data_IF_611177918015
#
_entry.id   IF_611177918015
#
_cell.length_a   1.000
_cell.length_b   1.000
_cell.length_c   1.000
_cell.angle_alpha   90.00
_cell.angle_beta   90.00
_cell.angle_gamma   90.00
#
_symmetry.space_group_name_H-M   'P 1'
#
loop_
_entity.id
_entity.type
_entity.pdbx_description
1 polymer ?
#
# COMPACT_ATOMS: atom_id res chain seq x y z
N UNK A 1 -75.47 26.15 -22.21
CA UNK A 1 -74.98 25.06 -21.48
C UNK A 1 -76.06 25.00 -20.05
N UNK A 2 -77.31 24.30 -20.41
CA UNK A 2 -78.46 24.68 -19.72
C UNK A 2 -78.57 23.34 -18.02
N UNK A 3 -79.22 24.56 -17.72
CA UNK A 3 -78.79 24.10 -16.06
C UNK A 3 -79.88 22.70 -15.92
N UNK A 4 -78.92 21.55 -15.36
CA UNK A 4 -79.17 19.83 -15.09
C UNK A 4 -79.24 19.87 -13.34
N UNK A 5 -80.17 19.26 -13.30
CA UNK A 5 -80.58 19.46 -11.47
C UNK A 5 -79.63 17.82 -11.25
N UNK A 6 -79.96 17.15 -11.90
CA UNK A 6 -78.64 16.07 -11.30
C UNK A 6 -77.53 15.74 -11.05
N UNK A 7 -76.78 16.42 -12.24
CA UNK A 7 -74.99 16.70 -12.04
C UNK A 7 -74.64 18.21 -12.02
N UNK A 8 -73.88 18.52 -10.64
CA UNK A 8 -73.21 20.04 -10.45
C UNK A 8 -72.15 19.91 -11.26
N UNK A 9 -71.95 20.24 -12.29
CA UNK A 9 -70.79 20.13 -12.94
C UNK A 9 -70.14 21.30 -12.27
N UNK A 10 -70.32 22.64 -11.51
CA UNK A 10 -69.74 23.96 -10.81
C UNK A 10 -69.03 23.24 -9.63
N UNK A 11 -69.95 22.56 -8.88
CA UNK A 11 -69.31 21.85 -7.97
C UNK A 11 -68.35 20.42 -7.95
N UNK A 12 -68.18 19.72 -9.25
CA UNK A 12 -67.34 18.88 -9.19
C UNK A 12 -66.27 19.56 -9.92
N UNK A 13 -66.32 20.73 -10.29
CA UNK A 13 -64.49 21.62 -10.80
C UNK A 13 -64.32 22.08 -9.98
N UNK A 14 -65.04 22.60 -8.81
CA UNK A 14 -64.86 23.15 -7.62
C UNK A 14 -64.07 21.82 -6.74
N UNK A 15 -64.33 20.56 -6.47
CA UNK A 15 -63.69 19.88 -5.83
C UNK A 15 -62.47 19.43 -6.41
N UNK A 16 -62.46 19.15 -7.92
CA UNK A 16 -61.16 19.31 -8.67
C UNK A 16 -60.26 20.03 -8.53
N UNK A 17 -60.33 20.89 -7.95
CA UNK A 17 -59.25 22.11 -8.29
C UNK A 17 -58.98 22.01 -6.62
N UNK A 18 -59.83 22.03 -5.82
CA UNK A 18 -59.48 21.77 -4.71
C UNK A 18 -58.63 20.36 -4.20
N UNK A 19 -58.83 19.69 -4.87
CA UNK A 19 -58.09 18.19 -5.08
C UNK A 19 -56.45 18.38 -5.50
N UNK A 20 -56.29 19.44 -6.45
CA UNK A 20 -54.84 19.94 -7.11
C UNK A 20 -54.67 21.01 -6.08
N UNK A 21 -54.92 21.50 -5.42
CA UNK A 21 -54.62 22.47 -4.20
C UNK A 21 -54.44 21.47 -2.80
N UNK A 22 -54.66 20.93 -2.31
CA UNK A 22 -54.55 19.95 -1.12
C UNK A 22 -53.31 18.87 -1.83
N UNK A 23 -53.24 18.93 -3.05
CA UNK A 23 -52.19 17.48 -3.24
C UNK A 23 -50.95 19.19 -3.71
N UNK A 24 -50.99 20.00 -3.48
CA UNK A 24 -49.79 21.03 -3.91
C UNK A 24 -49.84 21.19 -2.55
N UNK A 25 -50.92 21.44 -1.45
CA UNK A 25 -50.28 22.13 -0.29
C UNK A 25 -49.17 20.95 0.77
N UNK A 26 -49.80 19.13 0.54
CA UNK A 26 -49.77 18.12 0.97
C UNK A 26 -47.90 17.96 0.83
N UNK A 27 -47.58 18.39 -0.66
CA UNK A 27 -46.47 18.52 -1.20
C UNK A 27 -45.65 19.77 -0.39
N UNK A 28 -46.04 20.36 -0.44
CA UNK A 28 -45.30 21.82 0.51
C UNK A 28 -44.97 21.52 2.28
N UNK A 29 -45.79 20.87 2.61
CA UNK A 29 -45.56 20.17 3.49
C UNK A 29 -44.11 19.21 3.71
N UNK A 30 -44.38 18.54 2.90
CA UNK A 30 -43.41 16.83 3.04
C UNK A 30 -42.37 17.60 2.60
N UNK A 31 -41.93 18.87 1.67
CA UNK A 31 -40.63 19.55 1.78
C UNK A 31 -40.33 20.49 2.73
N UNK A 32 -41.24 20.85 3.50
CA UNK A 32 -40.88 21.57 4.91
C UNK A 32 -40.38 20.80 5.64
N UNK A 33 -41.44 19.62 5.71
CA UNK A 33 -41.15 18.70 7.26
C UNK A 33 -39.42 18.43 7.35
N UNK A 34 -39.06 17.84 5.55
CA UNK A 34 -37.86 16.91 5.29
C UNK A 34 -36.73 18.04 5.21
N UNK A 35 -37.25 19.30 4.90
CA UNK A 35 -36.09 20.20 4.75
C UNK A 35 -35.46 19.79 3.40
N UNK A 36 -35.77 19.33 2.60
CA UNK A 36 -35.64 18.59 1.06
C UNK A 36 -36.60 19.21 0.14
N UNK A 37 -35.74 19.80 -0.92
CA UNK A 37 -36.51 20.40 -2.26
C UNK A 37 -36.97 18.75 -2.90
N UNK A 38 -36.15 17.99 -3.24
CA UNK A 38 -36.69 16.89 -3.79
C UNK A 38 -36.36 15.41 -2.98
N UNK A 39 -37.82 14.84 -2.55
CA UNK A 39 -38.37 13.59 -1.43
C UNK A 39 -38.29 12.69 -2.44
N UNK A 40 -38.72 12.27 -3.59
CA UNK A 40 -39.24 11.21 -4.45
C UNK A 40 -38.38 11.44 -5.51
N UNK A 41 -38.42 9.94 -6.26
CA UNK A 41 -38.24 10.16 -7.76
C UNK A 41 -39.29 11.13 -8.91
N UNK A 42 -39.89 11.06 -8.53
CA UNK A 42 -41.19 11.27 -9.21
C UNK A 42 -41.15 12.72 -9.40
N UNK A 43 -40.59 13.17 -8.41
CA UNK A 43 -40.44 15.28 -8.31
C UNK A 43 -39.38 15.24 -9.38
N UNK A 44 -38.22 14.71 -9.39
CA UNK A 44 -37.08 15.14 -9.82
C UNK A 44 -36.02 13.69 -10.16
N UNK A 45 -36.41 12.74 -11.16
CA UNK A 45 -35.27 11.76 -10.82
C UNK A 45 -33.92 12.17 -11.04
N UNK A 46 -33.62 12.87 -11.99
CA UNK A 46 -32.07 13.01 -12.46
C UNK A 46 -31.60 13.87 -11.00
N UNK A 47 -32.36 14.91 -10.83
CA UNK A 47 -31.56 15.39 -9.64
C UNK A 47 -31.39 14.49 -8.28
N UNK A 48 -32.89 13.81 -7.80
CA UNK A 48 -32.25 12.87 -7.05
C UNK A 48 -31.11 12.31 -7.34
N UNK A 49 -30.91 11.57 -8.09
CA UNK A 49 -29.58 10.69 -9.11
C UNK A 49 -28.40 11.26 -8.64
N UNK A 50 -28.65 12.72 -8.90
CA UNK A 50 -27.31 13.27 -8.75
C UNK A 50 -26.78 13.61 -7.04
N UNK A 51 -28.22 13.93 -6.20
CA UNK A 51 -28.27 14.05 -5.00
C UNK A 51 -27.63 12.63 -4.12
N UNK A 52 -27.98 11.43 -5.26
CA UNK A 52 -27.70 10.55 -4.04
C UNK A 52 -26.58 9.97 -4.30
N UNK A 53 -25.80 10.32 -5.77
CA UNK A 53 -24.08 9.87 -5.78
C UNK A 53 -23.45 11.11 -5.12
N UNK A 54 -23.82 12.05 -5.23
CA UNK A 54 -22.90 12.95 -4.09
C UNK A 54 -22.94 12.65 -2.84
N UNK A 55 -24.35 12.11 -2.01
CA UNK A 55 -24.38 11.90 -0.65
C UNK A 55 -23.20 10.47 -1.09
N UNK A 56 -23.39 9.71 -1.20
CA UNK A 56 -22.70 8.35 -1.58
C UNK A 56 -20.82 9.08 -1.74
N UNK A 57 -20.80 10.14 -2.12
CA UNK A 57 -19.47 10.22 -2.31
C UNK A 57 -18.81 11.27 -1.02
N UNK A 58 -19.86 11.80 -0.33
CA UNK A 58 -19.79 12.70 0.88
C UNK A 58 -19.74 11.63 1.72
N UNK A 59 -20.35 10.42 1.94
CA UNK A 59 -19.76 9.41 2.79
C UNK A 59 -18.79 8.59 3.03
N UNK A 60 -18.26 8.64 1.43
CA UNK A 60 -16.78 8.00 0.95
C UNK A 60 -15.56 8.44 1.51
N UNK A 61 -15.97 10.11 1.25
CA UNK A 61 -14.55 10.81 1.62
C UNK A 61 -14.52 10.26 3.20
N UNK A 62 -15.78 10.41 4.22
CA UNK A 62 -15.45 10.60 5.48
C UNK A 62 -15.12 9.95 5.80
N UNK A 63 -14.90 8.58 5.23
CA UNK A 63 -14.34 7.03 5.77
C UNK A 63 -12.76 7.26 5.42
N UNK A 64 -12.42 7.81 3.94
CA UNK A 64 -11.49 8.05 3.34
C UNK A 64 -10.74 9.21 4.11
N UNK A 65 -11.16 10.02 4.93
CA UNK A 65 -10.33 11.27 6.16
C UNK A 65 -10.33 10.61 7.52
N UNK A 66 -10.85 9.61 7.50
CA UNK A 66 -10.85 8.38 8.90
C UNK A 66 -9.51 7.95 8.44
N UNK A 67 -9.49 6.97 7.31
CA UNK A 67 -8.35 5.55 7.06
C UNK A 67 -6.79 7.21 7.05
N UNK A 68 -7.10 8.40 6.60
CA UNK A 68 -5.78 9.27 6.80
C UNK A 68 -5.57 9.71 7.73
N UNK A 69 -5.86 9.71 8.99
CA UNK A 69 -5.93 9.84 10.09
C UNK A 69 -5.31 8.86 10.68
N UNK A 70 -5.69 7.46 10.39
CA UNK A 70 -5.02 6.77 10.87
C UNK A 70 -3.83 6.38 10.21
N UNK A 71 -3.86 6.10 8.58
CA UNK A 71 -2.08 6.53 7.94
C UNK A 71 -1.36 7.45 8.82
N UNK A 72 -1.37 8.64 9.12
CA UNK A 72 -0.94 9.65 9.74
C UNK A 72 -0.23 9.05 10.85
N UNK A 73 -1.34 8.65 11.82
CA UNK A 73 -1.04 7.72 13.16
C UNK A 73 -0.04 6.66 13.09
N UNK A 74 -0.01 6.15 12.39
CA UNK A 74 0.85 4.96 12.05
C UNK A 74 2.23 5.70 11.10
N UNK A 75 2.26 6.45 10.42
CA UNK A 75 3.59 7.05 9.99
C UNK A 75 4.32 7.51 11.14
N UNK A 76 3.49 8.48 12.13
CA UNK A 76 4.17 9.06 13.51
C UNK A 76 4.60 7.75 14.29
N UNK A 77 3.94 6.88 14.50
CA UNK A 77 4.94 5.37 15.07
C UNK A 77 6.15 5.10 14.41
N UNK A 78 5.98 5.08 12.90
CA UNK A 78 7.18 4.99 12.34
C UNK A 78 8.33 5.48 12.20
N UNK A 79 8.37 7.15 12.37
CA UNK A 79 8.72 8.14 12.44
C UNK A 79 9.56 8.27 13.67
N UNK A 80 9.24 8.15 14.63
CA UNK A 80 9.53 8.22 15.97
C UNK A 80 10.32 6.80 16.48
N UNK A 81 9.96 6.18 15.72
CA UNK A 81 10.85 4.94 15.81
C UNK A 81 12.50 4.38 14.87
N UNK A 82 12.48 5.35 13.57
CA UNK A 82 13.26 5.84 12.96
C UNK A 82 14.25 6.98 13.60
N UNK A 83 13.33 7.96 13.99
CA UNK A 83 14.60 8.78 15.17
C UNK A 83 15.52 8.14 15.88
N UNK A 84 14.64 7.27 16.45
CA UNK A 84 15.72 6.37 17.90
C UNK A 84 16.75 5.68 17.04
N UNK A 85 16.17 5.06 15.98
CA UNK A 85 17.36 4.74 15.38
C UNK A 85 18.63 5.41 14.33
N UNK A 86 18.16 6.51 13.99
CA UNK A 86 19.37 7.78 13.97
C UNK A 86 19.98 8.05 14.53
N UNK A 87 19.53 8.07 16.17
CA UNK A 87 20.20 8.33 17.16
C UNK A 87 21.08 7.00 17.55
N UNK A 88 20.75 6.06 18.10
CA UNK A 88 22.04 4.74 17.56
C UNK A 88 22.98 4.81 16.43
N UNK A 89 22.61 5.18 15.16
CA UNK A 89 23.49 5.25 14.80
C UNK A 89 24.39 6.32 14.04
N UNK A 90 24.14 7.22 14.53
CA UNK A 90 25.09 8.39 14.99
C UNK A 90 25.68 7.90 16.15
N UNK A 91 25.46 7.45 17.24
CA UNK A 91 26.19 6.99 18.10
C UNK A 91 27.19 5.88 18.09
N UNK A 92 26.87 5.02 16.78
CA UNK A 92 27.77 3.90 15.87
C UNK A 92 28.34 4.19 15.71
N UNK A 93 28.21 5.22 14.59
CA UNK A 93 29.27 6.55 13.95
C UNK A 93 30.46 6.79 15.09
N UNK A 94 29.78 7.50 15.89
CA UNK A 94 30.98 7.70 16.70
C UNK A 94 32.08 7.23 17.84
N UNK A 95 31.74 5.92 17.80
CA UNK A 95 31.81 5.08 18.13
C UNK A 95 33.56 3.93 17.22
N UNK A 96 32.47 3.76 16.18
CA UNK A 96 33.63 3.62 14.90
C UNK A 96 34.63 4.72 14.49
N UNK A 97 34.09 6.26 14.78
CA UNK A 97 35.85 7.27 14.32
C UNK A 97 36.64 7.08 15.56
N UNK A 98 35.76 6.90 17.03
CA UNK A 98 36.82 6.25 18.13
C UNK A 98 37.58 5.01 17.72
N UNK A 99 37.13 4.01 17.65
CA UNK A 99 37.93 2.98 17.22
C UNK A 99 38.79 2.94 16.04
N UNK A 100 39.09 4.13 15.20
CA UNK A 100 39.66 4.24 13.90
C UNK A 100 40.82 5.15 14.42
N UNK A 101 41.33 5.30 15.60
CA UNK A 101 41.92 6.29 16.30
C UNK A 101 43.13 5.42 16.47
N UNK A 102 44.37 5.82 16.35
CA UNK A 102 45.65 5.29 16.29
C UNK A 102 45.98 5.13 17.79
N UNK A 103 45.00 6.07 19.31
CA UNK A 103 45.71 5.92 20.35
C UNK A 103 44.79 4.97 21.33
N UNK A 104 43.89 4.01 20.45
CA UNK A 104 42.93 2.95 20.99
C UNK A 104 43.98 1.68 21.53
N UNK A 105 43.42 1.20 22.21
CA UNK A 105 44.71 0.14 22.86
C UNK A 105 43.64 -1.09 22.10
N UNK A 106 44.03 -1.80 22.37
CA UNK A 106 43.05 -3.33 21.46
C UNK A 106 42.13 -3.71 22.46
N UNK A 107 42.47 -3.62 23.65
CA UNK A 107 41.39 -4.15 25.00
C UNK A 107 40.00 -2.88 24.73
N UNK A 108 40.52 -2.17 24.30
CA UNK A 108 39.45 -0.46 24.34
C UNK A 108 38.56 -0.64 22.96
N UNK A 109 39.09 -1.29 21.97
CA UNK A 109 38.77 -1.70 20.85
C UNK A 109 37.60 -2.96 21.11
N UNK A 110 37.97 -3.80 21.58
CA UNK A 110 37.03 -5.03 22.28
C UNK A 110 35.77 -4.16 22.62
N UNK A 111 36.07 -3.24 23.94
CA UNK A 111 34.95 -3.07 24.38
C UNK A 111 33.89 -1.96 23.48
N UNK A 112 34.80 -1.25 23.01
CA UNK A 112 33.46 -0.61 22.00
C UNK A 112 32.73 -1.24 20.90
N UNK A 113 33.41 -2.70 19.94
CA UNK A 113 32.90 -3.35 19.63
C UNK A 113 32.04 -4.09 20.48
N UNK A 114 32.07 -4.56 21.53
CA UNK A 114 30.91 -4.46 22.51
C UNK A 114 29.86 -3.82 22.70
N UNK A 115 30.00 -2.66 22.88
CA UNK A 115 28.81 -1.29 22.53
C UNK A 115 28.22 -1.46 21.01
N UNK A 116 29.08 -1.19 20.16
CA UNK A 116 28.72 -1.46 18.61
C UNK A 116 27.51 -3.02 18.64
N UNK A 117 28.14 -3.49 19.06
CA UNK A 117 26.81 -5.06 18.88
C UNK A 117 25.67 -4.96 19.89
N UNK A 118 25.93 -4.58 20.90
CA UNK A 118 24.83 -3.71 21.64
C UNK A 118 23.86 -3.30 20.74
N UNK A 119 24.28 -1.85 20.45
CA UNK A 119 23.58 -1.06 19.45
C UNK A 119 23.04 -1.52 18.37
N UNK A 120 23.26 -2.39 17.55
CA UNK A 120 23.13 -3.34 16.33
C UNK A 120 21.85 -4.22 16.83
N UNK A 121 22.15 -4.94 17.78
CA UNK A 121 20.79 -5.36 18.41
C UNK A 121 19.63 -4.70 18.87
N UNK A 122 19.96 -3.52 19.58
CA UNK A 122 18.80 -2.82 19.69
C UNK A 122 17.98 -2.30 18.51
N UNK A 123 18.97 -1.85 17.43
CA UNK A 123 18.12 -1.71 16.08
C UNK A 123 17.43 -2.58 15.65
N UNK A 124 17.78 -3.75 15.84
CA UNK A 124 16.92 -4.65 15.19
C UNK A 124 16.03 -5.16 16.21
N UNK A 125 15.56 -5.14 17.44
CA UNK A 125 14.74 -4.87 18.67
C UNK A 125 13.74 -4.08 18.26
N UNK A 126 13.87 -2.69 18.16
CA UNK A 126 13.37 -1.69 17.90
C UNK A 126 12.65 -2.00 16.35
N UNK A 127 13.10 -2.63 15.29
CA UNK A 127 12.77 -2.84 14.00
C UNK A 127 11.68 -3.62 14.40
N UNK A 128 11.76 -4.72 15.22
CA UNK A 128 10.92 -5.93 15.22
C UNK A 128 9.51 -5.58 16.23
N UNK A 129 9.84 -4.48 17.22
CA UNK A 129 8.76 -3.86 18.44
C UNK A 129 8.09 -3.29 17.49
N UNK A 130 8.37 -2.15 16.89
CA UNK A 130 7.82 -1.28 15.86
C UNK A 130 6.37 -1.89 15.38
N UNK A 131 5.78 -1.60 16.10
CA UNK A 131 4.28 -2.46 15.45
C UNK A 131 2.76 -1.18 15.52
N UNK A 132 2.49 -1.08 14.56
CA UNK A 132 0.78 -0.46 14.65
C UNK A 132 -0.32 -1.27 14.38
N UNK A 133 -1.38 -1.27 14.97
CA UNK A 133 -2.57 -2.48 15.26
C UNK A 133 -2.10 -4.29 14.95
N UNK A 134 -0.89 -4.42 15.41
CA UNK A 134 -0.45 -5.40 15.32
C UNK A 134 0.49 -6.11 14.08
N UNK A 135 0.89 -5.23 12.98
CA UNK A 135 1.70 -4.92 12.17
C UNK A 135 3.00 -4.35 12.44
N UNK A 136 3.94 -5.17 11.78
CA UNK A 136 4.86 -4.44 12.05
C UNK A 136 5.55 -3.49 10.58
N UNK A 137 5.94 -2.27 11.33
CA UNK A 137 6.37 -1.48 10.20
C UNK A 137 7.48 -0.96 9.31
N UNK A 138 8.82 -1.07 10.45
CA UNK A 138 10.09 -1.19 9.76
C UNK A 138 11.20 -1.83 9.53
N UNK A 139 10.58 -3.82 9.73
CA UNK A 139 11.41 -4.53 9.90
C UNK A 139 11.46 -5.71 8.11
N UNK A 140 11.45 -4.34 7.33
CA UNK A 140 11.01 -4.85 6.02
C UNK A 140 9.99 -6.19 5.61
N UNK A 141 8.80 -5.98 6.24
CA UNK A 141 8.12 -6.99 6.10
C UNK A 141 6.63 -6.68 5.63
N UNK A 142 7.00 -5.35 5.81
CA UNK A 142 5.68 -4.00 5.15
C UNK A 142 6.00 -3.88 4.03
N UNK A 143 4.18 -4.36 3.40
CA UNK A 143 4.50 -4.08 1.89
C UNK A 143 3.91 -5.93 1.11
N UNK A 144 5.33 -5.64 -0.29
CA UNK A 144 5.32 -6.74 -1.45
C UNK A 144 6.30 -7.20 -0.38
N UNK A 145 6.60 -8.81 0.12
CA UNK A 145 7.24 -9.78 0.34
C UNK A 145 7.08 -10.85 -0.66
N UNK A 146 8.63 -10.80 -1.05
CA UNK A 146 8.77 -12.02 -1.77
C UNK A 146 8.84 -13.81 -0.84
N UNK A 147 8.10 -14.81 -1.55
CA UNK A 147 8.25 -15.95 -0.80
C UNK A 147 9.81 -16.59 -1.58
N UNK A 148 10.95 -16.85 -0.57
CA UNK A 148 11.85 -17.67 -0.98
C UNK A 148 11.91 -18.95 -1.28
N UNK A 149 11.18 -19.34 -2.24
CA UNK A 149 10.69 -20.26 -3.28
C UNK A 149 11.96 -20.66 -3.72
N UNK A 150 12.89 -21.63 -3.92
CA UNK A 150 14.46 -21.67 -3.90
C UNK A 150 14.84 -21.40 -5.09
N UNK A 151 15.39 -20.38 -5.26
CA UNK A 151 16.40 -20.28 -6.34
C UNK A 151 17.86 -21.09 -5.98
N UNK A 152 17.82 -21.96 -7.19
CA UNK A 152 18.62 -23.03 -6.77
C UNK A 152 19.78 -23.07 -8.23
N UNK A 153 20.98 -22.38 -7.91
CA UNK A 153 21.81 -22.86 -9.15
C UNK A 153 22.08 -24.67 -9.28
N UNK A 154 22.00 -25.23 -10.37
CA UNK A 154 21.68 -26.84 -10.98
C UNK A 154 22.64 -27.38 -10.06
N UNK A 155 23.77 -27.07 -9.79
CA UNK A 155 24.76 -27.99 -8.75
C UNK A 155 24.96 -27.53 -6.89
N UNK A 156 23.38 -27.01 -6.43
CA UNK A 156 23.58 -26.93 -5.19
C UNK A 156 24.67 -25.90 -4.54
N UNK A 157 25.15 -24.87 -5.17
CA UNK A 157 26.23 -24.28 -4.46
C UNK A 157 25.84 -22.55 -4.37
N UNK A 158 25.13 -22.68 -4.85
CA UNK A 158 24.61 -20.95 -4.91
C UNK A 158 22.95 -20.64 -4.62
N UNK A 159 22.87 -19.90 -3.45
CA UNK A 159 21.44 -19.72 -3.01
C UNK A 159 21.45 -18.26 -3.11
N UNK A 160 20.43 -17.44 -3.81
CA UNK A 160 19.69 -16.12 -3.47
C UNK A 160 20.16 -15.78 -1.74
N UNK A 161 20.91 -14.91 -1.59
CA UNK A 161 20.45 -14.28 -0.27
C UNK A 161 19.60 -13.78 0.23
N UNK A 162 19.17 -13.06 -0.22
CA UNK A 162 17.86 -12.00 -0.26
C UNK A 162 17.19 -11.62 -1.70
N UNK A 163 16.09 -11.75 -1.83
CA UNK A 163 15.61 -10.96 -2.71
C UNK A 163 14.43 -9.92 -2.51
N UNK A 164 14.55 -8.63 -2.38
CA UNK A 164 13.71 -7.39 -2.46
C UNK A 164 12.93 -6.65 -3.49
N UNK A 165 11.82 -7.12 -3.17
CA UNK A 165 10.45 -6.83 -4.16
C UNK A 165 10.19 -5.18 -3.61
N UNK A 166 10.78 -4.47 -2.82
CA UNK A 166 9.81 -3.78 -2.54
C UNK A 166 9.69 -2.34 -3.58
N UNK A 167 9.99 -2.71 -5.06
CA UNK A 167 9.62 -1.83 -5.96
C UNK A 167 8.76 -2.28 -6.94
N UNK A 168 8.59 -3.73 -6.51
CA UNK A 168 7.76 -4.81 -7.38
C UNK A 168 6.75 -4.44 -8.58
N UNK A 169 6.67 -4.36 -9.83
CA UNK A 169 5.75 -3.62 -10.72
C UNK A 169 4.63 -4.74 -10.78
N UNK A 170 4.49 -5.88 -10.31
CA UNK A 170 3.37 -6.96 -9.94
C UNK A 170 3.69 -7.95 -8.73
N UNK A 171 2.34 -7.50 -7.72
CA UNK A 171 2.57 -7.78 -6.53
C UNK A 171 1.82 -9.09 -6.14
N UNK A 172 1.84 -9.38 -7.20
CA UNK A 172 1.05 -11.21 -7.32
C UNK A 172 1.53 -11.65 -8.39
N UNK A 173 2.47 -11.82 -9.01
CA UNK A 173 3.66 -12.65 -9.97
C UNK A 173 4.47 -14.07 -9.35
N UNK A 174 3.89 -14.61 -10.35
CA UNK A 174 5.62 -15.45 -10.04
C UNK A 174 6.68 -14.79 -10.78
N UNK A 175 7.63 -14.71 -10.64
CA UNK A 175 9.09 -14.28 -11.30
C UNK A 175 9.90 -15.70 -11.40
N UNK A 176 9.90 -15.70 -12.61
CA UNK A 176 10.41 -17.13 -13.10
C UNK A 176 12.13 -16.60 -13.10
N UNK A 177 12.94 -17.10 -12.36
CA UNK A 177 14.90 -16.45 -12.73
C UNK A 177 15.37 -17.59 -14.26
N UNK A 178 16.12 -17.17 -14.87
CA UNK A 178 16.20 -18.38 -15.71
C UNK A 178 17.64 -17.30 -16.39
N UNK A 179 18.73 -18.72 -15.95
CA UNK A 179 20.43 -18.27 -16.19
C UNK A 179 20.22 -18.86 -17.85
N UNK A 180 21.03 -18.41 -18.73
CA UNK A 180 21.30 -18.86 -19.65
C UNK A 180 22.93 -19.42 -20.21
N UNK A 181 23.47 -20.63 -19.84
CA UNK A 181 24.82 -20.72 -19.72
C UNK A 181 25.62 -19.59 -20.57
N UNK A 182 26.39 -18.84 -19.31
CA UNK A 182 27.72 -17.59 -19.53
C UNK A 182 26.66 -16.14 -19.09
N UNK A 183 27.13 -15.61 -18.10
CA UNK A 183 27.19 -14.70 -17.57
C UNK A 183 25.79 -13.95 -17.74
N UNK A 184 24.54 -14.22 -18.53
CA UNK A 184 23.43 -14.02 -18.56
C UNK A 184 22.29 -14.52 -17.64
N UNK A 185 22.00 -13.43 -17.02
CA UNK A 185 20.65 -13.98 -16.11
C UNK A 185 19.41 -13.47 -16.30
N UNK A 186 18.29 -13.61 -16.58
CA UNK A 186 17.08 -13.30 -17.21
C UNK A 186 16.13 -13.41 -16.02
N UNK A 187 15.24 -12.31 -15.45
CA UNK A 187 14.08 -12.21 -15.35
C UNK A 187 12.65 -11.95 -15.67
N UNK A 188 11.75 -12.62 -15.49
CA UNK A 188 10.28 -12.77 -16.41
C UNK A 188 9.21 -12.71 -15.32
N UNK A 189 8.49 -12.05 -15.40
CA UNK A 189 7.27 -12.11 -14.72
C UNK A 189 6.06 -12.85 -15.74
N UNK A 190 6.26 -13.29 -16.41
CA UNK A 190 5.51 -13.96 -18.02
C UNK A 190 4.99 -12.56 -19.01
N UNK A 191 5.58 -11.59 -18.28
CA UNK A 191 4.55 -10.29 -19.20
C UNK A 191 5.71 -9.45 -19.63
N UNK A 192 6.97 -9.47 -18.69
CA UNK A 192 7.92 -8.42 -18.52
C UNK A 192 8.96 -9.53 -18.90
N UNK A 193 10.30 -9.40 -19.54
CA UNK A 193 11.27 -10.33 -19.64
C UNK A 193 12.63 -8.95 -19.51
N UNK A 194 13.53 -8.90 -18.48
CA UNK A 194 14.80 -8.24 -17.92
C UNK A 194 16.01 -8.94 -17.99
N UNK A 195 16.70 -9.04 -18.95
CA UNK A 195 17.82 -9.69 -19.00
C UNK A 195 19.25 -9.12 -18.48
N UNK A 196 20.25 -9.11 -17.82
CA UNK A 196 21.65 -8.58 -17.28
C UNK A 196 22.35 -9.75 -17.42
N UNK A 197 23.21 -9.13 -18.48
CA UNK A 197 24.45 -9.67 -19.15
C UNK A 197 25.90 -9.13 -18.54
N UNK A 198 26.74 -10.19 -17.93
CA UNK A 198 28.30 -9.79 -17.43
C UNK A 198 28.61 -10.17 -15.67
N UNK A 199 27.61 -10.62 -15.38
CA UNK A 199 27.44 -10.90 -14.17
C UNK A 199 28.48 -12.39 -13.68
N UNK A 200 29.62 -11.67 -13.00
CA UNK A 200 31.42 -12.48 -12.16
C UNK A 200 30.31 -13.47 -11.49
N UNK A 201 31.40 -14.33 -10.94
CA UNK A 201 31.36 -15.22 -10.20
C UNK A 201 31.77 -14.14 -8.70
N UNK A 202 30.76 -14.71 -7.93
CA UNK A 202 30.83 -13.41 -6.27
C UNK A 202 29.60 -12.92 -6.01
N UNK A 203 29.69 -12.33 -4.51
CA UNK A 203 28.35 -11.68 -4.42
C UNK A 203 28.01 -10.45 -4.93
N UNK A 204 27.01 -10.50 -5.97
CA UNK A 204 26.68 -9.14 -6.13
C UNK A 204 25.47 -8.69 -6.25
N UNK A 205 24.78 -7.79 -6.71
CA UNK A 205 23.35 -7.80 -6.24
C UNK A 205 22.87 -7.27 -7.77
N UNK A 206 22.04 -8.27 -8.49
CA UNK A 206 21.05 -8.04 -9.66
C UNK A 206 20.44 -7.28 -9.35
N UNK A 207 20.16 -6.20 -10.58
CA UNK A 207 19.18 -4.83 -10.32
C UNK A 207 18.68 -5.57 -11.68
N UNK A 208 17.30 -5.24 -11.66
CA UNK A 208 16.08 -5.12 -12.59
C UNK A 208 15.11 -4.25 -12.43
N UNK A 209 15.57 -3.37 -12.79
CA UNK A 209 14.69 -2.08 -13.00
C UNK A 209 13.40 -1.91 -13.54
N UNK A 210 13.26 -2.71 -14.65
CA UNK A 210 12.30 -2.78 -15.26
C UNK A 210 11.13 -3.34 -14.53
N UNK A 211 11.48 -4.58 -13.66
CA UNK A 211 10.43 -5.18 -12.81
C UNK A 211 10.21 -4.85 -11.67
N UNK A 212 11.54 -3.74 -11.29
CA UNK A 212 11.58 -3.21 -9.74
C UNK A 212 12.15 -4.80 -8.77
N UNK A 213 12.39 -5.26 -8.80
CA UNK A 213 13.12 -6.54 -8.58
C UNK A 213 14.64 -6.18 -8.49
N UNK A 214 15.02 -6.50 -7.06
CA UNK A 214 16.68 -6.65 -6.83
C UNK A 214 17.06 -7.93 -6.14
N UNK A 215 18.13 -8.58 -6.50
CA UNK A 215 18.69 -10.59 -6.67
C UNK A 215 19.68 -10.16 -6.13
N UNK A 216 19.86 -10.20 -4.27
CA UNK A 216 21.27 -10.39 -4.15
C UNK A 216 21.89 -12.16 -3.95
N UNK A 217 23.08 -11.99 -4.73
CA UNK A 217 23.67 -13.32 -4.91
C UNK A 217 24.64 -13.73 -4.02
N UNK A 218 25.02 -14.62 -3.09
CA UNK A 218 25.84 -14.24 -2.36
C UNK A 218 27.62 -15.36 -2.96
N UNK A 219 28.62 -15.00 -2.03
CA UNK A 219 29.48 -15.13 -2.21
C UNK A 219 29.81 -17.09 -3.31
N UNK A 220 29.21 -17.52 -2.98
CA UNK A 220 29.08 -18.90 -3.56
C UNK A 220 28.52 -19.32 -4.97
N UNK A 221 28.20 -17.45 -5.55
CA UNK A 221 27.76 -17.90 -7.06
C UNK A 221 28.63 -18.11 -8.05
N UNK A 222 28.63 -18.96 -8.79
CA UNK A 222 29.63 -19.52 -9.73
C UNK A 222 29.15 -19.17 -10.81
N UNK A 223 29.47 -18.17 -11.75
CA UNK A 223 28.85 -17.47 -13.23
C UNK A 223 29.32 -19.08 -14.40
N UNK A 224 29.47 -19.69 -14.23
CA UNK A 224 29.49 -21.25 -14.98
C UNK A 224 28.74 -22.02 -14.42
N UNK A 225 27.55 -21.88 -13.41
CA UNK A 225 26.50 -22.84 -12.65
C UNK A 225 25.08 -22.01 -13.05
N UNK A 226 24.15 -22.71 -14.09
CA UNK A 226 22.51 -21.97 -14.41
C UNK A 226 22.11 -21.86 -12.72
N UNK A 227 22.03 -20.30 -12.98
CA UNK A 227 20.89 -19.64 -12.04
C UNK A 227 19.59 -20.02 -12.33
N UNK A 228 18.54 -21.31 -11.79
CA UNK A 228 17.35 -20.77 -12.12
C UNK A 228 16.57 -21.53 -10.63
N UNK A 229 15.66 -20.89 -10.76
CA UNK A 229 14.74 -20.35 -9.78
C UNK A 229 13.17 -19.48 -9.84
N UNK A 230 12.22 -20.15 -9.50
CA UNK A 230 10.72 -19.29 -9.10
C UNK A 230 10.80 -19.02 -7.85
N UNK A 231 10.36 -17.40 -7.92
CA UNK A 231 10.28 -16.86 -6.17
C UNK A 231 8.22 -16.13 -6.84
N UNK A 232 7.63 -16.39 -5.76
CA UNK A 232 6.37 -15.78 -5.16
C UNK A 232 6.22 -14.59 -4.63
N UNK A 233 5.50 -13.71 -5.66
CA UNK A 233 5.78 -12.02 -4.81
C UNK A 233 4.46 -12.27 -4.11
N UNK A 234 3.99 -12.13 -2.76
CA UNK A 234 3.14 -11.88 -2.56
C UNK A 234 2.94 -10.72 -1.65
N UNK A 235 2.08 -9.89 -2.19
CA UNK A 235 1.90 -8.70 -1.24
C UNK A 235 1.30 -9.24 -0.14
N UNK A 236 1.35 -8.86 1.61
CA UNK A 236 0.76 -8.11 2.24
C UNK A 236 0.45 -6.74 2.02
N UNK A 237 -0.77 -6.79 1.34
CA UNK A 237 -1.29 -5.87 0.43
C UNK A 237 -1.64 -4.81 2.20
N UNK A 238 -0.97 -4.21 2.86
CA UNK A 238 -1.57 -2.97 3.99
C UNK A 238 -1.55 -2.07 3.35
N UNK A 239 -2.33 -1.56 2.49
CA UNK A 239 -2.44 -0.25 1.46
C UNK A 239 -3.80 0.26 2.46
N UNK A 240 -3.49 1.40 2.95
CA UNK A 240 -4.36 2.55 4.06
C UNK A 240 -4.89 3.22 2.46
N UNK A 241 -6.37 2.58 1.96
CA UNK A 241 -7.36 3.09 1.25
C UNK A 241 -7.65 5.08 2.05
N UNK A 242 -7.20 6.12 1.03
CA UNK A 242 -6.83 7.06 1.62
C UNK A 242 -7.79 7.89 0.32
N UNK A 243 -8.38 7.45 -0.61
CA UNK A 243 -9.39 8.43 -1.57
C UNK A 243 -10.51 7.23 -1.75
N UNK A 244 -11.68 8.36 -2.56
CA UNK A 244 -12.83 7.59 -2.46
C UNK A 244 -13.10 6.34 -3.75
N UNK A 245 -12.10 6.09 -4.42
CA UNK A 245 -12.12 4.89 -5.26
C UNK A 245 -11.02 4.34 -5.28
N UNK A 246 -11.06 3.13 -5.34
CA UNK A 246 -10.14 1.91 -5.71
C UNK A 246 -9.07 2.16 -6.62
N UNK A 247 -8.72 3.15 -6.74
CA UNK A 247 -7.29 3.23 -8.12
C UNK A 247 -6.17 3.07 -6.76
N UNK A 248 -4.96 2.93 -7.85
CA UNK A 248 -3.30 2.69 -7.05
C UNK A 248 -3.30 4.42 -5.98
N UNK A 249 -3.59 5.54 -6.56
CA UNK A 249 -3.03 6.85 -6.66
C UNK A 249 -3.75 6.97 -4.97
N UNK A 250 -4.89 6.43 -4.77
CA UNK A 250 -5.62 6.51 -3.54
C UNK A 250 -5.42 5.83 -2.05
N UNK A 251 -3.98 5.23 -2.50
CA UNK A 251 -3.83 4.11 -1.73
C UNK A 251 -2.46 4.53 -0.85
N UNK A 252 -2.62 4.86 0.20
CA UNK A 252 -0.95 4.63 1.10
C UNK A 252 -0.51 3.34 1.48
N UNK A 253 0.60 2.83 0.94
CA UNK A 253 1.64 1.96 1.40
C UNK A 253 2.71 2.74 1.70
N UNK A 254 3.59 2.33 2.54
CA UNK A 254 5.00 2.38 3.05
C UNK A 254 5.95 1.53 1.74
#
# INVERSE_FOLDING_TARGET
>A
MGLRIANNIAAMNAHRQLGVADAGLSKSLERLSSGYRINRAADDAAGLSISSNMRAEIASLNVASRNTAQASSMLQVAEGAMDQINNMLTRLKELATQAASANVTTTDREKINSEATKLTDEIDRIADATKYNGTALINGNFGATASTSTLVASEGVASASSIDVSGVVDTSATYTVSDAVGTVVSLTNGSITQTLTGISTGAQTLNFDALGVKITLDNAYDSSAELSGTFTVTSSTQNIQVGKENEAYNKIGL
#
